data_IF_181987765604
#
_entry.id   IF_181987765604
#
_cell.length_a   1.000
_cell.length_b   1.000
_cell.length_c   1.000
_cell.angle_alpha   90.00
_cell.angle_beta   90.00
_cell.angle_gamma   90.00
#
_symmetry.space_group_name_H-M   'P 1'
#
loop_
_entity.id
_entity.type
_entity.pdbx_description
1 polymer ?
#
# COMPACT_ATOMS: atom_id res chain seq x y z
N UNK A 1 -4.70 -4.48 -17.78
CA UNK A 1 -4.60 -3.69 -16.76
C UNK A 1 -2.92 -3.22 -16.59
N UNK A 2 -3.45 -1.70 -16.04
CA UNK A 2 -1.99 -0.90 -16.18
C UNK A 2 -1.36 -0.32 -14.94
N UNK A 3 -0.36 -0.55 -14.77
CA UNK A 3 0.17 -0.30 -13.13
C UNK A 3 1.31 1.12 -13.40
N UNK A 4 0.93 2.24 -12.75
CA UNK A 4 1.87 3.17 -13.08
C UNK A 4 2.26 3.52 -11.82
N UNK A 5 3.74 3.32 -11.50
CA UNK A 5 3.76 3.39 -9.59
C UNK A 5 4.09 5.47 -10.09
N UNK A 6 4.01 5.76 -8.84
CA UNK A 6 3.35 7.59 -8.61
C UNK A 6 4.48 7.93 -7.60
N UNK A 7 5.73 6.89 -6.96
CA UNK A 7 6.89 7.35 -5.82
C UNK A 7 6.45 6.50 -4.72
N UNK A 8 7.53 6.29 -4.14
CA UNK A 8 7.84 5.43 -2.64
C UNK A 8 6.62 4.48 -2.70
N UNK A 9 5.62 3.98 -2.31
CA UNK A 9 5.11 2.85 -2.41
C UNK A 9 3.20 2.60 -3.07
N UNK A 10 3.36 4.47 -3.47
CA UNK A 10 2.02 4.51 -4.26
C UNK A 10 1.82 3.84 -5.76
N UNK A 11 0.90 3.44 -6.44
CA UNK A 11 0.92 3.17 -6.94
C UNK A 11 -0.83 3.36 -7.95
N UNK A 12 -1.02 3.75 -9.43
CA UNK A 12 -2.42 4.21 -9.50
C UNK A 12 -2.31 2.89 -10.67
N UNK A 13 -3.32 2.06 -10.19
CA UNK A 13 -3.86 0.62 -10.94
C UNK A 13 -5.22 0.89 -12.00
N UNK A 14 -4.75 1.04 -13.52
CA UNK A 14 -6.05 1.14 -14.40
C UNK A 14 -6.63 -0.24 -14.74
N UNK A 15 -7.66 -0.66 -15.09
CA UNK A 15 -8.09 -1.39 -15.29
C UNK A 15 -9.78 -1.22 -16.33
N UNK A 16 -10.14 -2.14 -17.23
CA UNK A 16 -11.37 -2.07 -17.60
C UNK A 16 -12.55 -1.86 -16.54
N UNK A 17 -12.32 -2.49 -16.01
CA UNK A 17 -13.88 -2.25 -14.62
C UNK A 17 -13.55 -1.40 -13.40
N UNK A 18 -12.56 -0.58 -13.76
CA UNK A 18 -12.23 0.49 -13.00
C UNK A 18 -11.10 1.04 -12.42
N UNK A 19 -10.83 1.54 -11.39
CA UNK A 19 -9.31 2.45 -10.63
C UNK A 19 -9.12 2.65 -9.75
N UNK A 20 -8.17 2.05 -9.69
CA UNK A 20 -7.45 1.80 -7.61
C UNK A 20 -6.35 2.80 -7.83
N UNK A 21 -6.38 4.06 -6.70
CA UNK A 21 -5.41 4.30 -6.40
C UNK A 21 -4.98 4.09 -4.56
N UNK A 22 -3.40 3.08 -4.69
CA UNK A 22 -3.01 2.75 -3.75
C UNK A 22 -1.71 3.50 -2.79
N UNK A 23 -1.97 4.15 -1.47
CA UNK A 23 -0.66 4.53 -0.94
C UNK A 23 -0.05 6.25 -1.57
N UNK A 24 -1.43 7.23 -1.60
CA UNK A 24 -0.85 8.13 -2.19
C UNK A 24 0.08 9.65 -1.27
N UNK A 25 1.41 9.44 -1.30
CA UNK A 25 1.53 10.18 -0.60
C UNK A 25 2.44 11.24 -1.85
N UNK A 26 3.07 12.74 -1.41
CA UNK A 26 3.63 14.16 -1.57
C UNK A 26 3.99 14.56 -0.81
N UNK A 27 3.42 14.95 0.56
CA UNK A 27 4.21 15.96 1.20
C UNK A 27 4.64 15.31 2.28
N UNK A 28 6.07 16.13 2.55
CA UNK A 28 6.71 15.51 3.61
C UNK A 28 6.30 15.14 4.95
N UNK A 29 6.78 13.76 5.45
CA UNK A 29 6.61 13.32 6.52
C UNK A 29 7.36 13.34 7.51
N UNK A 30 6.71 13.02 8.79
CA UNK A 30 8.25 12.98 10.43
C UNK A 30 8.78 14.26 10.28
N UNK A 31 8.09 15.46 10.73
CA UNK A 31 8.71 16.32 10.60
C UNK A 31 9.41 17.08 9.46
N UNK A 32 9.62 16.73 8.22
CA UNK A 32 10.40 16.84 6.86
C UNK A 32 11.43 15.95 6.52
N UNK A 33 11.61 14.94 7.90
CA UNK A 33 12.79 14.06 7.71
C UNK A 33 12.47 12.83 6.41
N UNK A 34 11.47 12.67 6.38
CA UNK A 34 11.11 11.88 5.27
C UNK A 34 10.41 12.68 4.16
N UNK A 35 10.40 11.91 3.00
CA UNK A 35 9.78 13.01 1.10
C UNK A 35 9.99 12.12 0.15
N UNK A 36 9.54 11.99 -0.69
CA UNK A 36 9.23 11.19 -1.76
C UNK A 36 10.51 11.45 -2.69
N UNK A 37 11.30 10.63 -2.86
CA UNK A 37 12.52 10.74 -4.01
C UNK A 37 12.49 9.15 -5.34
N UNK A 38 12.20 9.59 -6.98
CA UNK A 38 12.14 11.08 -7.16
C UNK A 38 11.45 11.81 -7.01
N UNK A 39 11.26 13.40 -6.57
CA UNK A 39 10.18 14.41 -6.93
C UNK A 39 8.91 13.94 -7.07
N UNK A 40 7.51 13.64 -6.86
CA UNK A 40 6.61 13.31 -7.41
C UNK A 40 5.51 14.28 -7.16
N UNK A 41 5.82 15.74 -6.74
CA UNK A 41 5.10 16.82 -7.19
C UNK A 41 4.54 17.32 -8.11
N UNK A 42 5.43 17.40 -9.31
CA UNK A 42 4.86 17.01 -11.00
C UNK A 42 4.16 16.29 -11.19
N UNK A 43 3.54 15.62 -10.73
CA UNK A 43 2.56 14.48 -11.75
C UNK A 43 1.16 15.22 -11.17
N UNK A 44 0.11 14.44 -12.42
CA UNK A 44 -0.92 15.02 -12.69
C UNK A 44 -1.93 14.16 -11.61
N UNK A 45 -2.16 14.98 -9.92
CA UNK A 45 -2.68 14.55 -8.99
C UNK A 45 -4.26 15.04 -9.15
N UNK A 46 -4.46 15.55 -9.94
CA UNK A 46 -5.66 15.64 -10.09
C UNK A 46 -6.62 14.45 -10.58
N UNK A 47 -5.76 14.00 -11.95
CA UNK A 47 -6.32 12.77 -13.03
C UNK A 47 -5.79 11.67 -11.89
N UNK A 48 -4.70 11.49 -11.29
CA UNK A 48 -4.46 10.29 -10.10
C UNK A 48 -5.53 10.21 -9.56
N UNK A 49 -5.61 11.36 -8.70
CA UNK A 49 -7.35 11.54 -7.71
C UNK A 49 -8.44 11.05 -7.92
N UNK A 50 -9.00 11.34 -9.37
CA UNK A 50 -10.00 10.55 -9.79
C UNK A 50 -10.16 9.09 -10.45
N UNK A 51 -10.26 8.38 -8.69
CA UNK A 51 -9.83 7.13 -9.00
C UNK A 51 -11.72 6.47 -8.48
N UNK A 52 -11.76 5.28 -9.15
CA UNK A 52 -12.78 4.73 -8.83
C UNK A 52 -13.09 3.89 -7.34
N UNK A 53 -11.56 3.70 -6.76
CA UNK A 53 -11.13 2.85 -5.73
C UNK A 53 -9.88 3.51 -5.00
N UNK A 54 -9.88 3.45 -3.88
CA UNK A 54 -8.93 4.29 -2.42
C UNK A 54 -8.87 2.81 -2.12
N UNK A 55 -7.14 2.52 -1.69
CA UNK A 55 -6.82 1.78 -1.26
C UNK A 55 -5.65 2.35 -0.22
N UNK A 56 -5.51 2.43 1.07
CA UNK A 56 -4.43 2.57 2.21
C UNK A 56 -4.27 0.95 2.83
N UNK A 57 -3.01 0.99 2.51
CA UNK A 57 -2.68 -0.07 3.04
C UNK A 57 -2.28 0.00 5.00
N UNK A 58 -2.08 1.02 5.11
CA UNK A 58 -2.01 1.93 7.03
C UNK A 58 -1.63 2.88 6.92
N UNK A 59 -1.73 3.15 8.51
CA UNK A 59 -1.45 4.93 8.78
C UNK A 59 -0.03 5.34 8.59
N UNK A 60 0.74 4.83 8.51
CA UNK A 60 2.28 5.57 8.32
C UNK A 60 2.07 6.39 7.70
N UNK A 61 2.94 7.55 7.66
CA UNK A 61 2.58 9.10 7.16
C UNK A 61 2.86 8.94 5.67
N UNK A 62 4.10 8.24 5.24
CA UNK A 62 4.61 7.82 3.89
C UNK A 62 3.55 6.83 2.87
N UNK A 63 2.25 6.36 4.03
CA UNK A 63 1.71 5.45 3.09
C UNK A 63 0.36 6.45 2.97
N UNK A 64 -0.08 7.38 4.21
CA UNK A 64 -1.25 8.05 4.58
C UNK A 64 -1.01 9.38 4.21
N UNK A 65 -1.09 10.40 3.30
CA UNK A 65 -1.11 11.46 3.49
C UNK A 65 -2.31 12.27 3.11
N UNK A 66 -2.65 13.06 4.39
CA UNK A 66 -4.06 13.14 4.59
C UNK A 66 -4.39 14.75 4.31
N UNK A 67 -3.06 15.37 3.97
CA UNK A 67 -3.31 16.54 2.84
C UNK A 67 -3.64 16.27 1.58
N UNK A 68 -2.99 15.47 1.04
CA UNK A 68 -2.91 15.25 -0.61
C UNK A 68 -4.39 14.50 -0.18
N UNK A 69 -4.80 13.27 0.64
CA UNK A 69 -5.69 12.45 0.25
C UNK A 69 -7.07 13.56 0.99
N UNK A 70 -7.18 14.69 1.39
CA UNK A 70 -8.32 15.37 1.25
C UNK A 70 -8.53 16.42 -0.18
N UNK A 71 -7.27 17.07 -0.49
CA UNK A 71 -7.24 18.10 -1.35
C UNK A 71 -7.69 17.65 -2.74
N UNK A 72 -7.27 16.50 -3.07
CA UNK A 72 -7.34 15.89 -4.40
C UNK A 72 -7.89 14.23 -4.70
N UNK A 73 -7.72 13.48 -4.06
CA UNK A 73 -8.65 12.50 -4.14
C UNK A 73 -10.35 12.64 -3.91
N UNK A 74 -11.11 11.65 -4.93
CA UNK A 74 -12.27 11.81 -4.93
C UNK A 74 -12.98 11.07 -3.63
N UNK A 75 -13.98 11.59 -3.31
CA UNK A 75 -14.83 11.29 -2.29
C UNK A 75 -15.96 10.22 -2.01
N UNK A 76 -16.31 10.29 -3.23
CA UNK A 76 -16.87 9.37 -4.07
C UNK A 76 -16.33 8.19 -4.51
N UNK A 77 -14.95 7.94 -4.46
CA UNK A 77 -14.65 6.73 -4.61
C UNK A 77 -14.57 5.81 -3.37
N UNK A 78 -14.62 4.35 -3.51
CA UNK A 78 -14.88 3.35 -2.64
C UNK A 78 -13.83 2.72 -2.09
N UNK A 79 -13.45 3.05 -0.49
CA UNK A 79 -11.98 2.60 0.22
C UNK A 79 -12.42 1.21 0.35
N UNK A 80 -11.60 0.71 -0.08
CA UNK A 80 -10.81 -1.03 0.08
C UNK A 80 -10.58 -1.01 1.23
N UNK A 81 -11.01 -1.31 2.39
CA UNK A 81 -10.76 -1.31 3.97
C UNK A 81 -10.17 -2.38 4.12
N UNK A 82 -8.78 -2.22 5.05
CA UNK A 82 -8.38 -3.69 5.64
C UNK A 82 -9.30 -4.08 7.00
N UNK A 83 -9.43 -5.68 7.35
CA UNK A 83 -9.75 -6.16 8.23
C UNK A 83 -8.66 -6.16 9.27
N UNK A 84 -8.22 -4.51 9.79
CA UNK A 84 -8.05 -4.28 10.78
C UNK A 84 -8.82 -4.17 12.39
N UNK A 85 -7.82 -4.74 13.61
CA UNK A 85 -8.75 -5.01 14.59
C UNK A 85 -9.23 -3.66 15.19
N UNK A 86 -8.74 -2.55 14.92
CA UNK A 86 -8.95 -1.16 15.45
C UNK A 86 -9.56 -0.33 14.60
N UNK A 87 -11.00 0.12 14.52
CA UNK A 87 -11.26 1.14 13.40
C UNK A 87 -10.45 2.41 12.77
N UNK A 88 -9.40 2.38 13.32
CA UNK A 88 -8.33 4.00 13.58
C UNK A 88 -8.27 4.30 12.15
N UNK A 89 -7.72 3.17 10.93
CA UNK A 89 -7.80 3.55 9.52
C UNK A 89 -9.10 4.33 8.93
N UNK A 90 -10.44 3.65 9.49
CA UNK A 90 -11.46 4.24 8.83
C UNK A 90 -11.94 5.73 9.34
N UNK A 91 -11.68 5.93 10.97
CA UNK A 91 -11.88 6.62 11.31
C UNK A 91 -11.12 8.17 10.84
N UNK A 92 -9.69 7.75 10.50
CA UNK A 92 -9.06 8.64 9.81
C UNK A 92 -9.61 9.44 8.61
N UNK A 93 -9.83 8.28 7.49
CA UNK A 93 -10.48 8.55 6.48
C UNK A 93 -11.88 9.17 6.51
N UNK A 94 -12.73 8.87 7.09
CA UNK A 94 -14.42 9.54 7.69
C UNK A 94 -13.97 10.92 7.98
N UNK A 95 -12.82 11.31 8.78
CA UNK A 95 -12.46 12.86 9.14
C UNK A 95 -11.90 13.45 7.69
N UNK A 96 -11.68 13.36 6.45
CA UNK A 96 -11.09 13.53 5.22
C UNK A 96 -12.18 13.43 4.49
N UNK A 97 -13.32 12.86 4.78
CA UNK A 97 -14.65 12.69 4.20
C UNK A 97 -15.26 11.68 3.25
N UNK A 98 -14.26 10.86 3.13
CA UNK A 98 -14.61 9.82 2.51
C UNK A 98 -15.77 8.92 3.44
N UNK A 99 -16.71 8.54 2.76
CA UNK A 99 -18.17 8.15 3.13
C UNK A 99 -18.94 6.87 2.12
N UNK A 100 -18.02 5.88 1.61
CA UNK A 100 -18.25 4.50 0.90
C UNK A 100 -17.05 3.53 1.05
N UNK A 101 -17.31 2.88 1.81
CA UNK A 101 -16.42 1.67 2.01
C UNK A 101 -16.95 0.40 1.61
N UNK A 102 -16.38 -0.47 1.49
CA UNK A 102 -16.16 -1.59 1.39
C UNK A 102 -15.05 -2.51 2.47
N UNK A 103 -15.75 -2.66 3.41
CA UNK A 103 -14.93 -3.53 4.48
C UNK A 103 -14.83 -4.69 4.28
N UNK A 104 -13.34 -5.26 3.79
CA UNK A 104 -13.03 -6.78 3.67
C UNK A 104 -12.94 -7.53 4.81
N UNK A 105 -13.16 -9.02 4.17
CA UNK A 105 -12.30 -10.04 5.26
C UNK A 105 -11.44 -9.99 5.24
N UNK A 106 -10.42 -10.35 6.21
CA UNK A 106 -9.04 -11.11 6.00
C UNK A 106 -8.91 -12.53 5.33
N UNK A 107 -7.85 -11.68 4.33
CA UNK A 107 -7.19 -12.92 3.49
C UNK A 107 -8.68 -13.77 2.42
N UNK A 108 -9.51 -13.26 2.04
CA UNK A 108 -10.74 -13.59 1.37
C UNK A 108 -11.28 -12.81 0.31
N UNK A 109 -11.36 -13.15 -1.02
CA UNK A 109 -11.84 -12.98 -2.14
C UNK A 109 -13.24 -12.35 -2.70
N UNK A 110 -13.08 -10.90 -2.61
CA UNK A 110 -14.41 -10.64 -2.89
C UNK A 110 -14.20 -9.77 -4.55
N UNK A 111 -15.39 -9.87 -4.85
CA UNK A 111 -15.66 -9.36 -6.42
C UNK A 111 -16.37 -8.02 -5.95
N UNK A 112 -15.79 -7.18 -7.24
CA UNK A 112 -16.80 -5.80 -7.04
C UNK A 112 -17.14 -5.79 -8.49
N UNK A 113 -18.30 -5.41 -8.70
CA UNK A 113 -19.06 -5.62 -9.90
C UNK A 113 -19.32 -4.42 -10.17
N UNK A 114 -19.57 -4.04 -11.20
CA UNK A 114 -20.06 -2.21 -11.44
C UNK A 114 -20.16 -2.03 -13.07
N UNK A 115 -20.96 -1.10 -13.59
CA UNK A 115 -21.31 -1.48 -14.89
C UNK A 115 -20.30 -1.46 -16.19
N UNK A 116 -18.92 -1.15 -15.96
CA UNK A 116 -17.61 -1.44 -16.71
C UNK A 116 -17.26 -2.97 -16.10
N UNK A 117 -17.56 -4.02 -15.50
CA UNK A 117 -17.42 -5.08 -15.32
C UNK A 117 -17.00 -5.69 -13.95
N UNK A 118 -16.17 -6.08 -13.74
CA UNK A 118 -15.63 -6.77 -12.22
C UNK A 118 -14.33 -6.98 -12.05
N UNK A 119 -13.87 -6.54 -10.57
CA UNK A 119 -12.52 -6.40 -10.33
C UNK A 119 -12.32 -8.09 -9.28
N UNK A 120 -12.17 -8.66 -9.13
CA UNK A 120 -11.70 -9.57 -7.76
C UNK A 120 -10.72 -9.05 -7.09
N UNK A 121 -10.60 -8.92 -5.75
CA UNK A 121 -9.78 -7.96 -4.69
C UNK A 121 -10.00 -9.05 -3.61
N UNK A 122 -8.38 -9.12 -2.54
CA UNK A 122 -8.23 -9.43 -1.81
C UNK A 122 -7.18 -8.71 -1.16
N UNK A 123 -7.84 -8.37 0.52
CA UNK A 123 -6.67 -7.56 1.14
C UNK A 123 -6.20 -8.82 2.16
N UNK A 124 -4.51 -8.46 2.57
CA UNK A 124 -4.23 -9.36 3.13
C UNK A 124 -3.43 -8.63 4.66
N UNK A 125 -4.75 -8.35 5.72
CA UNK A 125 -4.19 -7.40 7.22
C UNK A 125 -3.36 -8.45 7.83
N UNK A 126 -2.78 -7.85 8.39
CA UNK A 126 -1.85 -8.35 9.37
C UNK A 126 -2.59 -7.62 11.06
N UNK A 127 -3.59 -8.90 11.55
CA UNK A 127 -4.09 -8.50 12.66
C UNK A 127 -3.21 -9.11 14.02
N UNK A 128 -2.40 -9.11 13.95
CA UNK A 128 -1.56 -9.95 15.25
C UNK A 128 -0.15 -9.66 14.95
N UNK A 129 0.13 -10.07 16.61
CA UNK A 129 1.85 -9.92 16.25
C UNK A 129 2.51 -11.15 15.28
N UNK A 130 1.61 -12.14 15.66
CA UNK A 130 1.86 -13.98 14.85
C UNK A 130 1.65 -13.75 13.81
N UNK A 131 1.14 -12.35 12.83
CA UNK A 131 1.04 -12.56 11.32
C UNK A 131 2.03 -11.56 10.61
N UNK A 132 3.09 -10.79 11.27
CA UNK A 132 3.98 -10.28 10.35
C UNK A 132 3.82 -8.69 11.41
N UNK A 133 4.41 -7.52 10.45
CA UNK A 133 4.30 -6.00 11.21
C UNK A 133 2.70 -5.87 11.91
N UNK A 134 2.19 -6.06 12.37
CA UNK A 134 0.89 -5.60 13.05
C UNK A 134 0.78 -4.33 12.22
N UNK A 135 -0.68 -4.18 12.23
CA UNK A 135 -1.25 -2.76 11.09
C UNK A 135 -0.90 -3.07 9.48
N UNK A 136 -0.26 -3.54 9.13
CA UNK A 136 0.14 -3.61 7.81
C UNK A 136 -1.14 -4.31 7.08
N UNK A 137 -1.11 -3.79 5.67
CA UNK A 137 -1.44 -4.90 4.73
C UNK A 137 -1.39 -4.69 3.31
N UNK A 138 -1.46 -6.09 2.73
CA UNK A 138 -1.65 -6.05 1.27
C UNK A 138 -2.37 -6.15 0.31
N UNK A 139 -3.06 -5.66 -1.15
CA UNK A 139 -3.90 -6.34 -1.40
C UNK A 139 -3.27 -6.64 -3.01
N UNK A 140 -3.98 -7.74 -3.10
CA UNK A 140 -4.18 -8.49 -4.61
C UNK A 140 -5.65 -8.42 -5.31
N UNK A 141 -5.37 -7.59 -6.70
CA UNK A 141 -6.02 -7.56 -7.71
C UNK A 141 -6.17 -7.99 -8.95
N UNK A 142 -7.42 -8.59 -9.40
CA UNK A 142 -7.25 -9.06 -10.43
C UNK A 142 -8.41 -8.85 -12.11
N UNK A 143 -8.43 -8.16 -13.02
CA UNK A 143 -9.01 -8.07 -13.73
C UNK A 143 -9.59 -8.43 -14.38
N UNK A 144 -9.23 -10.50 -14.16
CA UNK A 144 -10.07 -11.47 -15.07
C UNK A 144 -8.37 -11.98 -16.31
N UNK A 145 -8.10 -10.92 -16.34
CA UNK A 145 -6.59 -11.32 -17.44
C UNK A 145 -5.26 -11.16 -16.75
N UNK A 146 -5.33 -10.52 -15.63
CA UNK A 146 -4.37 -10.16 -14.80
C UNK A 146 -4.05 -9.99 -13.63
N UNK A 147 -3.58 -10.64 -12.81
CA UNK A 147 -3.43 -10.44 -11.50
C UNK A 147 -1.87 -9.75 -10.92
N UNK A 148 -2.15 -8.76 -10.10
CA UNK A 148 -1.32 -7.96 -9.59
C UNK A 148 -1.31 -8.00 -7.99
N UNK A 149 -0.40 -8.04 -7.23
CA UNK A 149 -0.51 -8.38 -6.12
C UNK A 149 0.68 -7.11 -5.36
N UNK A 150 -0.26 -6.11 -5.09
CA UNK A 150 0.72 -4.99 -4.03
C UNK A 150 1.00 -5.52 -2.64
N UNK A 151 1.75 -6.08 -2.70
CA UNK A 151 2.43 -6.59 -1.05
C UNK A 151 2.82 -5.47 0.13
N UNK A 152 3.06 -4.20 -0.65
CA UNK A 152 3.60 -3.14 0.17
C UNK A 152 4.55 -3.08 0.87
N UNK A 153 4.37 -2.75 2.77
CA UNK A 153 5.31 -2.88 4.27
C UNK A 153 4.44 -4.64 4.54
N UNK A 154 3.02 -5.13 4.30
CA UNK A 154 2.62 -6.12 4.83
C UNK A 154 3.74 -7.41 4.71
N UNK A 155 4.18 -8.07 5.44
CA UNK A 155 4.98 -9.47 5.39
C UNK A 155 4.11 -10.62 5.51
N UNK A 156 3.02 -11.28 5.37
CA UNK A 156 2.68 -12.68 5.56
C UNK A 156 3.65 -13.68 5.79
N UNK A 157 3.16 -14.99 6.60
CA UNK A 157 4.09 -15.53 6.86
C UNK A 157 4.07 -16.78 5.83
N UNK A 158 3.08 -16.55 5.27
CA UNK A 158 2.24 -17.53 3.99
C UNK A 158 1.57 -17.18 3.14
N UNK A 159 1.78 -17.52 2.02
CA UNK A 159 1.64 -17.31 0.67
C UNK A 159 0.22 -17.60 0.15
N UNK A 160 -0.12 -18.73 1.04
CA UNK A 160 -1.31 -20.13 0.28
C UNK A 160 -2.48 -19.24 -0.42
N UNK A 161 -2.81 -18.45 0.29
CA UNK A 161 -4.25 -17.42 0.32
C UNK A 161 -4.19 -17.20 -1.87
N UNK A 162 -3.17 -16.58 -2.13
CA UNK A 162 -2.59 -16.11 -3.43
C UNK A 162 -3.13 -17.56 -4.41
N UNK A 163 -3.16 -18.74 -4.09
CA UNK A 163 -3.41 -19.60 -4.93
C UNK A 163 -5.17 -19.41 -5.64
N UNK A 164 -5.90 -18.33 -4.51
CA UNK A 164 -7.26 -18.36 -5.13
C UNK A 164 -7.04 -17.39 -6.33
N UNK A 165 -6.43 -16.76 -6.75
CA UNK A 165 -5.89 -15.90 -7.75
C UNK A 165 -5.17 -16.85 -9.43
N UNK A 166 -4.48 -17.73 -8.98
CA UNK A 166 -4.10 -18.45 -9.87
C UNK A 166 -2.53 -17.90 -9.71
N UNK A 167 -2.02 -17.26 -10.62
CA UNK A 167 -1.06 -16.75 -11.22
C UNK A 167 -0.96 -15.41 -11.00
N UNK A 168 0.19 -14.81 -10.37
CA UNK A 168 0.21 -13.48 -10.29
C UNK A 168 1.51 -12.62 -11.43
N UNK A 169 1.06 -11.79 -12.15
CA UNK A 169 1.95 -11.39 -13.32
C UNK A 169 3.03 -10.35 -12.79
N UNK A 170 2.13 -9.64 -12.00
CA UNK A 170 2.93 -8.19 -11.18
C UNK A 170 3.25 -8.24 -9.39
N UNK A 171 4.17 -8.36 -8.84
CA UNK A 171 4.28 -8.71 -7.48
C UNK A 171 5.16 -6.91 -7.26
N UNK A 172 4.82 -6.23 -6.18
CA UNK A 172 5.48 -5.45 -5.81
C UNK A 172 5.44 -5.58 -4.15
N UNK A 173 6.52 -6.21 -4.36
CA UNK A 173 7.19 -6.09 -2.66
C UNK A 173 8.09 -5.40 -2.11
N UNK A 174 8.25 -4.72 -0.42
CA UNK A 174 8.83 -3.98 -0.24
C UNK A 174 10.36 -4.74 0.48
N UNK A 175 11.41 -4.20 -0.45
CA UNK A 175 12.76 -4.45 -1.20
C UNK A 175 13.67 -3.56 0.43
N UNK A 176 12.87 -2.32 0.27
CA UNK A 176 13.80 -1.31 1.26
C UNK A 176 12.66 -0.31 2.37
N UNK A 177 12.84 -0.55 3.59
CA UNK A 177 12.04 0.71 4.36
C UNK A 177 12.19 1.97 4.87
N UNK A 178 11.72 2.43 4.84
CA UNK A 178 12.25 4.32 5.21
C UNK A 178 12.25 3.98 6.90
N UNK A 179 13.18 4.10 7.40
CA UNK A 179 13.82 3.98 8.74
C UNK A 179 15.02 4.57 8.88
N UNK A 180 15.25 5.51 10.05
CA UNK A 180 15.83 5.94 10.74
C UNK A 180 17.55 5.10 11.31
N UNK A 181 16.89 4.35 11.51
CA UNK A 181 17.83 3.17 12.18
C UNK A 181 18.95 2.37 11.05
N UNK A 182 20.36 2.59 10.36
CA UNK A 182 21.61 3.15 12.00
C UNK A 182 21.62 4.06 12.57
N UNK A 183 21.27 4.86 11.09
CA UNK A 183 22.51 6.40 10.84
C UNK A 183 21.97 7.48 11.77
N UNK A 184 20.69 7.29 12.46
CA UNK A 184 20.25 9.06 13.10
C UNK A 184 20.93 8.42 14.90
N UNK A 185 21.61 7.16 15.14
CA UNK A 185 21.82 6.76 16.49
C UNK A 185 23.03 6.97 16.34
N UNK A 186 23.24 7.74 18.16
CA UNK A 186 24.80 7.47 18.69
C UNK A 186 25.60 5.78 18.67
N UNK A 187 26.34 5.82 17.95
CA UNK A 187 27.24 5.10 17.38
C UNK A 187 28.58 5.08 16.86
N UNK A 188 29.55 4.23 16.88
CA UNK A 188 30.54 4.21 16.22
C UNK A 188 30.45 4.10 14.67
N UNK A 189 31.12 4.90 13.97
CA UNK A 189 30.81 5.13 12.03
C UNK A 189 30.97 3.55 11.89
N UNK A 190 31.98 3.02 12.29
CA UNK A 190 31.80 1.42 11.78
C UNK A 190 30.77 0.68 12.06
N UNK A 191 30.45 0.78 13.29
CA UNK A 191 28.91 0.07 13.57
C UNK A 191 28.16 0.49 12.56
N UNK A 192 27.58 1.53 12.61
CA UNK A 192 26.87 2.26 11.39
C UNK A 192 26.65 1.71 10.36
N UNK A 193 28.06 1.56 9.69
CA UNK A 193 28.30 1.04 7.96
C UNK A 193 28.07 -0.26 8.18
N UNK A 194 28.20 -1.29 9.04
CA UNK A 194 28.10 -2.54 9.14
C UNK A 194 26.65 -2.86 9.23
N UNK A 195 25.71 -1.99 10.51
CA UNK A 195 24.35 -2.36 10.31
C UNK A 195 23.89 -2.06 9.10
N UNK A 196 24.21 -0.91 8.40
CA UNK A 196 23.38 -0.27 7.32
C UNK A 196 23.96 -1.11 6.04
N UNK A 197 24.55 -2.16 6.14
CA UNK A 197 25.30 -3.27 5.15
C UNK A 197 24.08 -4.31 5.48
N UNK A 198 23.91 -4.75 6.23
CA UNK A 198 23.91 -6.11 6.73
C UNK A 198 22.33 -5.86 6.43
N UNK A 199 21.40 -4.53 7.23
CA UNK A 199 19.95 -3.85 6.80
C UNK A 199 19.66 -4.16 5.36
N UNK A 200 20.42 -3.74 4.53
CA UNK A 200 20.40 -3.60 3.23
C UNK A 200 20.39 -4.77 2.56
N UNK A 201 21.01 -5.58 3.08
CA UNK A 201 20.87 -7.25 2.40
C UNK A 201 19.89 -7.66 3.13
N UNK A 202 19.67 -7.92 4.31
CA UNK A 202 18.75 -8.36 4.62
C UNK A 202 17.05 -8.16 4.53
N UNK A 203 17.07 -6.70 4.01
CA UNK A 203 16.06 -6.22 3.26
C UNK A 203 15.46 -7.21 1.72
N UNK A 204 16.71 -6.83 0.85
CA UNK A 204 17.02 -7.62 -0.44
C UNK A 204 16.60 -9.14 -0.29
N UNK A 205 17.37 -9.60 0.86
CA UNK A 205 17.00 -11.04 0.88
C UNK A 205 15.72 -11.40 1.25
N UNK A 206 14.80 -10.77 2.25
CA UNK A 206 13.86 -11.11 2.34
C UNK A 206 12.70 -11.13 1.56
N UNK A 207 12.85 -9.93 0.64
CA UNK A 207 12.03 -9.40 -0.51
C UNK A 207 12.33 -10.97 -1.56
N UNK A 208 13.25 -11.65 -1.82
CA UNK A 208 13.65 -12.43 -2.28
C UNK A 208 12.62 -13.84 -1.93
N UNK A 209 12.31 -13.55 -1.09
CA UNK A 209 11.24 -15.16 -0.36
C UNK A 209 10.10 -14.95 -0.83
N UNK A 210 9.94 -14.18 -1.26
CA UNK A 210 8.47 -13.97 -1.91
C UNK A 210 8.59 -14.09 -3.03
#
# INVERSE_FOLDING_TARGET
MQVTSIGHAGFRIDTRAGSILCDPWVNPAYFGSWFVFPDNSGLDWAALGDCDYLYISHLHKDHFDPKLLRDVVNKDATVLLPDFPVPDLKRELEKLGFHRFLETEDSVKHRLSGPKGYLDVMIIALRAPADGPIGDSGIVISDGTTTVFNMNDSRPLSLDMLAEFGQIDVHMPQYSGAIWYPMVYDMPERAKEAFATQKRQRGMDRCRQY
#
